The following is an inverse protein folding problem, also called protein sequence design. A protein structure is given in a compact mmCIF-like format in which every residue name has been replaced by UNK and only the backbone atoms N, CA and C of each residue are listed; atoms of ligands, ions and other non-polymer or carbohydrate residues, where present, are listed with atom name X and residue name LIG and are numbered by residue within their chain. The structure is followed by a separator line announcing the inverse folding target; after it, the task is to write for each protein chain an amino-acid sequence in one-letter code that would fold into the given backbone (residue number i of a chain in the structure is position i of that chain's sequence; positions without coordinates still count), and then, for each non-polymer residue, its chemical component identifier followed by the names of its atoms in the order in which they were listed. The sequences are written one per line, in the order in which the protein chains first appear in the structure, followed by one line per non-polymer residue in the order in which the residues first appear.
data_IF_751879801859
#
_entry.id   IF_751879801859
#
_cell.length_a   1.000
_cell.length_b   1.000
_cell.length_c   1.000
_cell.angle_alpha   90.00
_cell.angle_beta   90.00
_cell.angle_gamma   90.00
#
_symmetry.space_group_name_H-M   'P 1'
#
loop_
_entity.id
_entity.type
_entity.pdbx_description
1 polymer ?
#
# COMPACT_ATOMS: atom_id res chain seq x y z
N UNK A 1 8.82 -12.61 3.33
CA UNK A 1 7.74 -11.28 3.15
C UNK A 1 6.62 -11.88 4.34
N UNK A 2 5.80 -10.67 5.21
CA UNK A 2 5.02 -11.65 5.84
C UNK A 2 3.65 -10.47 5.89
N UNK A 3 2.64 -10.82 5.22
CA UNK A 3 1.60 -10.36 5.49
C UNK A 3 1.00 -9.82 7.62
N UNK A 4 1.22 -8.74 7.92
CA UNK A 4 0.99 -8.29 8.99
C UNK A 4 -0.59 -8.11 9.44
N UNK A 5 -1.21 -7.65 8.04
CA UNK A 5 -2.64 -7.28 8.73
C UNK A 5 -3.89 -6.99 7.43
N UNK A 6 -4.47 -7.39 7.28
CA UNK A 6 -5.57 -7.24 6.34
C UNK A 6 -6.38 -6.28 6.71
N UNK A 7 -6.93 -5.23 6.59
CA UNK A 7 -8.34 -4.06 7.16
C UNK A 7 -8.89 -3.86 5.62
N UNK A 8 -10.53 -3.26 5.36
CA UNK A 8 -10.86 -2.71 4.75
C UNK A 8 -11.75 -1.47 5.35
N UNK A 9 -11.48 -0.64 4.28
CA UNK A 9 -12.32 0.91 4.28
C UNK A 9 -13.16 1.67 3.61
N UNK A 10 -14.08 1.78 3.68
CA UNK A 10 -14.73 2.67 2.49
C UNK A 10 -14.02 4.05 2.53
N UNK A 11 -13.22 4.65 2.79
CA UNK A 11 -12.33 5.17 2.77
C UNK A 11 -11.20 5.26 3.64
N UNK A 12 -10.15 6.12 3.13
CA UNK A 12 -8.70 6.29 3.93
C UNK A 12 -8.82 7.93 3.98
N UNK A 13 -8.80 7.98 5.70
CA UNK A 13 -8.25 9.49 6.23
C UNK A 13 -6.79 9.13 6.66
N UNK A 14 -5.94 9.76 6.19
CA UNK A 14 -4.63 9.91 6.86
C UNK A 14 -4.06 11.34 6.70
N UNK A 15 -3.09 11.51 8.10
CA UNK A 15 -2.70 13.03 7.72
C UNK A 15 -1.15 12.63 8.08
N UNK A 16 -0.27 13.96 7.13
CA UNK A 16 1.83 13.79 7.26
C UNK A 16 2.11 15.02 7.87
N UNK A 17 3.19 14.91 8.23
CA UNK A 17 4.28 16.40 8.57
C UNK A 17 4.97 16.57 7.58
N UNK A 18 4.52 17.59 6.34
CA UNK A 18 5.78 18.15 5.46
C UNK A 18 6.95 18.55 5.72
N UNK A 19 7.52 18.71 5.29
CA UNK A 19 9.14 19.76 5.07
C UNK A 19 8.70 20.68 5.67
N UNK A 20 8.27 21.74 5.71
CA UNK A 20 7.86 23.25 6.47
C UNK A 20 7.35 23.03 7.75
N UNK A 21 7.50 21.11 8.09
CA UNK A 21 6.75 21.16 9.67
C UNK A 21 4.74 21.46 9.81
N UNK A 22 4.09 21.47 9.00
CA UNK A 22 2.71 21.54 8.77
C UNK A 22 2.08 20.03 8.53
N UNK A 23 1.08 20.57 9.63
CA UNK A 23 0.17 19.08 9.54
C UNK A 23 -0.70 19.19 8.03
N UNK A 24 -0.33 18.42 7.33
CA UNK A 24 -1.51 18.36 5.77
C UNK A 24 -2.57 16.88 5.90
N UNK A 25 -3.52 17.02 5.61
CA UNK A 25 -4.39 16.24 5.87
C UNK A 25 -4.71 15.44 4.46
N UNK A 26 -4.93 14.33 4.46
CA UNK A 26 -5.49 13.52 3.02
C UNK A 26 -6.38 12.47 2.99
N UNK A 27 -7.58 12.53 1.93
CA UNK A 27 -8.07 10.98 1.63
C UNK A 27 -7.97 10.21 0.57
N UNK A 28 -8.26 9.47 0.76
CA UNK A 28 -8.15 7.99 -0.62
C UNK A 28 -9.86 7.72 -0.55
N UNK A 29 -10.82 7.54 -1.95
CA UNK A 29 -11.61 6.71 -2.09
C UNK A 29 -11.48 6.00 -3.00
N UNK A 30 -12.43 5.10 -3.18
CA UNK A 30 -12.84 3.82 -4.06
C UNK A 30 -12.86 4.79 -5.14
N UNK A 31 -12.58 4.21 -6.16
CA UNK A 31 -13.28 4.89 -7.99
C UNK A 31 -14.17 4.69 -8.26
N UNK A 32 -15.28 3.97 -7.40
CA UNK A 32 -16.58 3.43 -7.62
C UNK A 32 -17.29 2.83 -6.19
N UNK A 33 -18.68 3.33 -5.88
CA UNK A 33 -19.72 3.22 -4.96
C UNK A 33 -19.61 1.45 -4.91
N UNK A 34 -19.38 0.92 -5.34
CA UNK A 34 -19.40 -0.53 -5.21
C UNK A 34 -17.98 -1.42 -4.80
N UNK A 35 -17.24 -0.74 -4.62
CA UNK A 35 -15.85 -0.84 -4.35
C UNK A 35 -15.08 -0.38 -2.95
N UNK A 36 -14.51 -1.22 -2.35
CA UNK A 36 -13.75 -0.73 -0.82
C UNK A 36 -11.91 -0.45 -0.68
N UNK A 37 -11.51 -0.01 -0.48
CA UNK A 37 -10.07 0.02 -0.09
C UNK A 37 -9.84 -1.01 0.65
N UNK A 38 -8.57 -2.13 0.39
CA UNK A 38 -8.41 -3.30 1.14
C UNK A 38 -6.84 -2.76 1.53
N UNK A 39 -6.27 -2.63 2.39
CA UNK A 39 -4.85 -2.41 2.67
C UNK A 39 -4.72 -3.68 3.52
N UNK A 40 -3.20 -3.64 3.05
CA UNK A 40 -1.94 -4.72 3.27
C UNK A 40 -1.53 -4.31 4.06
N UNK A 41 -0.99 -4.67 5.37
CA UNK A 41 0.59 -4.20 5.78
C UNK A 41 1.27 -5.23 5.56
N UNK A 42 2.37 -5.30 5.27
CA UNK A 42 3.33 -6.02 4.59
C UNK A 42 4.69 -5.85 5.34
N UNK A 43 5.73 -6.74 6.10
CA UNK A 43 6.70 -6.97 6.16
C UNK A 43 7.79 -7.37 5.25
N UNK A 44 8.53 -6.52 4.01
CA UNK A 44 9.38 -7.35 3.68
C UNK A 44 11.14 -6.77 4.10
N UNK A 45 11.78 -7.99 4.08
CA UNK A 45 12.66 -7.89 4.80
C UNK A 45 14.05 -8.77 4.11
N UNK A 46 15.51 -7.79 4.13
CA UNK A 46 16.30 -8.83 3.31
C UNK A 46 17.03 -9.31 4.11
N UNK A 47 16.98 -11.20 4.33
CA UNK A 47 18.21 -11.95 5.43
C UNK A 47 19.41 -12.10 4.56
N UNK A 48 19.17 -12.36 3.05
CA UNK A 48 20.24 -12.95 2.65
C UNK A 48 21.45 -12.68 1.78
N UNK A 49 20.59 -11.46 0.66
CA UNK A 49 21.58 -10.83 -0.23
C UNK A 49 22.46 -9.29 0.67
N UNK A 50 23.48 -9.26 0.03
CA UNK A 50 23.55 -7.90 0.68
C UNK A 50 23.25 -6.45 0.29
N UNK A 51 22.93 -6.43 -0.48
CA UNK A 51 21.22 -5.19 -1.27
C UNK A 51 20.75 -6.16 -2.32
N UNK A 52 19.44 -5.61 -1.90
CA UNK A 52 18.15 -6.12 -2.79
C UNK A 52 17.48 -4.79 -3.12
N UNK A 53 17.14 -5.25 -4.65
CA UNK A 53 16.55 -3.92 -5.06
C UNK A 53 14.64 -4.13 -4.91
N UNK A 54 13.79 -3.42 -4.68
CA UNK A 54 12.20 -3.54 -4.58
C UNK A 54 11.79 -2.99 -5.30
N UNK A 55 11.02 -3.29 -6.21
CA UNK A 55 10.40 -2.23 -6.73
C UNK A 55 9.07 -2.59 -6.65
N UNK A 56 8.43 -1.16 -5.79
CA UNK A 56 6.74 -1.71 -5.25
C UNK A 56 6.05 -0.93 -6.42
N UNK A 57 5.21 -1.10 -7.19
CA UNK A 57 4.53 -0.35 -8.23
C UNK A 57 3.17 -1.50 -8.10
N UNK A 58 2.45 -1.20 -9.20
CA UNK A 58 1.27 -1.61 -9.76
C UNK A 58 1.54 -3.24 -9.70
N UNK A 59 2.22 -3.63 -10.24
CA UNK A 59 2.85 -5.30 -10.58
C UNK A 59 3.53 -6.01 -9.52
N UNK A 60 3.75 -5.06 -8.25
CA UNK A 60 4.50 -5.49 -7.60
C UNK A 60 4.04 -6.94 -6.62
N UNK A 61 2.61 -6.60 -6.55
CA UNK A 61 1.68 -7.76 -5.77
C UNK A 61 0.47 -8.43 -6.68
N UNK A 62 -0.51 -9.40 -6.33
CA UNK A 62 -1.45 -9.54 -6.63
C UNK A 62 -2.13 -10.50 -5.70
N UNK A 63 -3.52 -9.72 -5.41
CA UNK A 63 -4.38 -10.15 -4.46
C UNK A 63 -6.00 -11.25 -5.00
N UNK A 64 -5.63 -11.97 -4.69
CA UNK A 64 -6.51 -13.20 -5.49
C UNK A 64 -7.96 -13.51 -4.62
N UNK A 65 -9.04 -14.10 -4.96
CA UNK A 65 -10.19 -13.97 -4.83
C UNK A 65 -10.51 -16.02 -4.60
N UNK A 66 -11.24 -16.07 -4.31
CA UNK A 66 -11.94 -17.57 -4.81
C UNK A 66 -12.64 -17.57 -5.88
N UNK A 67 -13.07 -16.60 -6.80
CA UNK A 67 -14.12 -16.34 -7.78
C UNK A 67 -12.84 -16.08 -8.97
N UNK A 68 -11.82 -16.07 -8.91
CA UNK A 68 -10.63 -16.15 -9.93
C UNK A 68 -10.33 -14.18 -10.28
N UNK A 69 -11.26 -13.58 -9.50
CA UNK A 69 -10.30 -12.19 -9.48
C UNK A 69 -9.34 -12.14 -8.84
N UNK A 70 -8.68 -11.08 -9.64
CA UNK A 70 -7.06 -10.45 -9.55
C UNK A 70 -7.51 -9.04 -9.17
N UNK A 71 -6.31 -8.64 -8.39
CA UNK A 71 -6.53 -7.51 -7.46
C UNK A 71 -4.94 -6.68 -7.51
N UNK A 72 -4.31 -5.84 -8.38
CA UNK A 72 -3.27 -5.04 -8.30
C UNK A 72 -3.14 -3.87 -6.85
N UNK A 73 -2.19 -3.60 -6.81
CA UNK A 73 -1.79 -2.14 -5.55
C UNK A 73 -2.49 -0.93 -6.55
N UNK A 74 -3.32 -0.01 -6.17
CA UNK A 74 -3.20 0.84 -6.70
C UNK A 74 -2.57 2.16 -6.18
N UNK A 75 -1.97 3.13 -7.15
CA UNK A 75 -0.48 4.57 -6.83
C UNK A 75 -1.58 5.02 -5.72
N UNK A 76 -1.16 5.36 -4.27
CA UNK A 76 -1.57 6.44 -3.60
C UNK A 76 -1.37 7.41 -3.98
N UNK A 77 -0.19 8.22 -4.77
CA UNK A 77 0.17 9.36 -5.01
C UNK A 77 -0.56 10.14 -6.34
N UNK A 78 -1.38 9.04 -6.99
CA UNK A 78 -2.22 9.68 -8.04
C UNK A 78 -4.07 9.78 -7.64
N UNK A 79 -3.78 9.75 -5.94
CA UNK A 79 -5.15 9.04 -5.72
C UNK A 79 -5.56 9.78 -4.46
N UNK A 80 -4.60 10.60 -4.13
CA UNK A 80 -4.45 11.21 -2.78
C UNK A 80 -5.33 12.77 -3.14
N UNK A 81 -6.21 13.04 -1.89
CA UNK A 81 -7.00 14.38 -2.50
C UNK A 81 -6.27 15.31 -0.80
N UNK A 82 -5.38 15.84 -1.07
CA UNK A 82 -5.68 17.02 0.08
C UNK A 82 -6.92 17.84 0.90
N UNK A 83 -7.44 17.56 2.07
CA UNK A 83 -8.35 17.58 2.65
C UNK A 83 -8.58 18.67 3.87
N UNK A 84 -9.42 19.63 3.94
CA UNK A 84 -9.28 20.59 5.63
C UNK A 84 -8.91 19.34 6.88
N UNK A 85 -8.32 19.52 8.12
CA UNK A 85 -8.28 18.94 8.82
C UNK A 85 -10.40 18.67 8.90
N UNK A 86 -10.35 17.25 9.65
CA UNK A 86 -11.52 16.39 9.58
C UNK A 86 -11.83 17.45 11.18
N UNK A 87 -13.40 17.24 11.27
CA UNK A 87 -14.30 17.54 12.89
C UNK A 87 -13.94 16.95 13.44
N UNK A 88 -13.92 15.54 13.08
CA UNK A 88 -12.93 14.13 14.08
C UNK A 88 -12.20 13.52 13.42
N UNK A 89 -10.29 14.15 14.53
CA UNK A 89 -9.09 13.61 14.16
C UNK A 89 -9.01 12.18 14.85
N UNK A 90 -9.88 11.54 15.21
CA UNK A 90 -9.99 10.31 15.54
C UNK A 90 -10.17 9.38 14.91
N UNK A 91 -10.16 9.97 13.34
CA UNK A 91 -10.44 9.19 12.32
C UNK A 91 -9.09 9.04 11.52
N UNK A 92 -8.11 9.70 11.45
CA UNK A 92 -7.10 9.67 10.99
C UNK A 92 -6.21 8.75 11.42
N UNK A 93 -5.82 8.58 10.24
CA UNK A 93 -4.78 7.15 10.53
C UNK A 93 -2.92 7.55 10.24
N UNK A 94 -1.96 7.54 11.14
CA UNK A 94 -0.09 7.85 10.52
C UNK A 94 -0.06 6.43 9.72
N UNK A 95 0.33 7.00 8.54
CA UNK A 95 0.18 5.48 7.67
C UNK A 95 1.87 5.35 6.91
N UNK A 96 2.41 4.76 6.65
CA UNK A 96 3.34 4.53 6.07
C UNK A 96 3.00 3.78 4.98
N UNK A 97 2.97 4.04 3.08
CA UNK A 97 2.41 3.78 2.65
C UNK A 97 4.20 2.75 1.54
N UNK A 98 3.72 1.61 1.17
CA UNK A 98 4.46 0.71 -0.09
C UNK A 98 4.10 1.14 -1.20
N UNK A 99 4.69 2.29 -2.06
CA UNK A 99 5.02 2.51 -2.98
C UNK A 99 6.37 3.02 -3.39
N UNK A 100 6.92 2.75 -4.78
CA UNK A 100 8.07 3.93 -4.98
C UNK A 100 8.00 5.06 -4.74
N UNK A 101 9.22 5.88 -4.74
CA UNK A 101 9.37 6.67 -4.47
C UNK A 101 8.98 7.55 -6.55
N UNK A 102 8.04 8.16 -6.50
CA UNK A 102 7.92 9.22 -7.32
C UNK A 102 8.28 10.49 -7.42
N UNK A 103 8.89 10.55 -8.46
CA UNK A 103 9.54 12.41 -8.72
C UNK A 103 8.73 13.05 -9.55
N UNK A 104 8.39 14.49 -9.65
CA UNK A 104 8.13 15.30 -10.26
C UNK A 104 8.11 15.03 -11.60
N UNK A 105 9.39 14.71 -12.39
CA UNK A 105 9.31 14.17 -13.61
C UNK A 105 9.02 13.02 -14.24
N UNK A 106 8.50 12.24 -13.84
CA UNK A 106 7.11 11.31 -13.61
C UNK A 106 7.95 9.78 -13.31
N UNK A 107 9.10 9.66 -13.01
CA UNK A 107 9.93 8.59 -12.90
C UNK A 107 9.75 8.10 -11.38
N UNK A 108 10.21 7.39 -11.36
CA UNK A 108 10.33 6.43 -9.71
C UNK A 108 11.05 5.25 -9.88
N UNK A 109 11.60 5.70 -8.34
CA UNK A 109 12.71 4.81 -7.74
C UNK A 109 12.11 3.58 -6.48
N UNK A 110 12.90 2.52 -7.08
CA UNK A 110 12.75 1.03 -6.17
C UNK A 110 13.91 1.34 -5.39
N UNK A 111 13.51 0.79 -3.83
CA UNK A 111 13.80 0.74 -2.77
C UNK A 111 15.07 0.11 -2.62
N UNK A 112 15.94 0.45 -1.88
CA UNK A 112 17.32 -0.80 -1.67
C UNK A 112 17.36 -1.15 -0.38
N UNK A 113 16.99 -1.94 -0.37
CA UNK A 113 17.18 -2.97 0.67
C UNK A 113 18.87 -3.77 1.01
N UNK A 114 19.08 -2.89 1.96
CA UNK A 114 20.63 -3.63 2.45
C UNK A 114 20.28 -5.00 3.52
N UNK A 115 21.31 -5.42 3.80
CA UNK A 115 21.40 -6.66 4.67
C UNK A 115 20.52 -6.78 5.78
N UNK A 116 19.55 -7.25 6.41
CA UNK A 116 19.34 -7.06 7.79
C UNK A 116 18.58 -6.57 7.66
N UNK A 117 17.95 -5.13 7.04
CA UNK A 117 17.19 -4.06 6.72
C UNK A 117 16.02 -4.45 6.03
N UNK A 118 14.65 -3.89 6.42
CA UNK A 118 13.33 -4.14 5.79
C UNK A 118 12.64 -2.89 5.70
N UNK A 119 11.18 -3.22 5.13
CA UNK A 119 10.19 -1.63 4.66
C UNK A 119 8.95 -2.55 5.67
N UNK A 120 8.19 -1.64 6.50
CA UNK A 120 7.07 -1.97 7.19
C UNK A 120 6.04 -1.09 6.53
N UNK A 121 4.96 -1.26 6.16
CA UNK A 121 3.84 -0.31 5.34
C UNK A 121 2.92 -1.48 4.71
N UNK A 122 2.03 -0.16 4.37
CA UNK A 122 0.57 -0.54 3.76
C UNK A 122 0.90 -0.38 1.86
N UNK A 123 0.23 -1.48 1.83
CA UNK A 123 -0.18 -1.55 0.29
C UNK A 123 -1.19 -0.99 0.33
N UNK A 124 -1.93 -0.46 -0.64
CA UNK A 124 -3.74 -0.20 -1.02
C UNK A 124 -3.61 -0.68 -2.29
N UNK A 125 -5.34 -1.59 -2.05
CA UNK A 125 -5.73 -2.32 -3.25
C UNK A 125 -7.16 -1.83 -3.05
N UNK A 126 -7.75 -2.27 -4.23
CA UNK A 126 -9.35 -1.62 -4.59
C UNK A 126 -9.79 -2.64 -4.92
N UNK A 127 -11.21 -3.20 -4.53
CA UNK A 127 -12.04 -4.78 -4.77
C UNK A 127 -13.54 -4.53 -4.51
N UNK A 128 -14.02 -5.44 -4.83
CA UNK A 128 -15.54 -5.64 -4.69
C UNK A 128 -15.74 -5.62 -3.14
N UNK A 129 -17.21 -5.01 -2.48
CA UNK A 129 -17.33 -4.95 -1.26
C UNK A 129 -17.77 -6.58 -0.73
N UNK A 130 -17.09 -6.61 0.25
CA UNK A 130 -17.19 -8.24 1.03
C UNK A 130 -16.43 -9.51 0.15
N UNK A 131 -15.67 -8.81 -0.62
CA UNK A 131 -14.76 -10.11 -1.47
C UNK A 131 -14.09 -10.59 -0.34
N UNK A 132 -13.98 -12.04 -0.94
CA UNK A 132 -13.50 -12.87 -0.30
C UNK A 132 -11.98 -13.36 -0.58
N UNK A 133 -11.09 -13.00 0.03
CA UNK A 133 -9.25 -13.22 -0.77
C UNK A 133 -8.59 -14.59 -0.12
N UNK A 134 -8.39 -15.19 -0.81
CA UNK A 134 -7.59 -16.31 -0.56
C UNK A 134 -5.85 -16.66 -0.77
N UNK A 135 -5.46 -15.48 -1.62
CA UNK A 135 -3.98 -15.60 -1.65
C UNK A 135 -3.37 -13.56 -1.92
N UNK A 136 -2.08 -13.61 -1.18
CA UNK A 136 -1.07 -12.70 -1.93
C UNK A 136 -0.51 -13.54 -2.83
N UNK A 137 0.39 -12.65 -4.30
CA UNK A 137 1.01 -13.33 -4.67
C UNK A 137 1.66 -11.87 -4.85
N UNK A 138 3.27 -11.92 -3.84
CA UNK A 138 4.61 -11.11 -4.06
C UNK A 138 5.27 -11.27 -5.60
N UNK A 139 5.73 -10.65 -6.29
CA UNK A 139 6.00 -10.43 -7.41
C UNK A 139 7.44 -9.33 -7.83
N UNK A 140 7.50 -8.23 -6.41
CA UNK A 140 8.81 -7.39 -6.47
C UNK A 140 9.89 -7.69 -5.92
N UNK A 141 10.31 -8.86 -6.33
CA UNK A 141 11.37 -9.41 -5.23
C UNK A 141 11.78 -11.29 -5.69
N UNK A 142 11.99 -12.08 -5.50
CA UNK A 142 11.96 -13.39 -5.37
C UNK A 142 10.80 -13.62 -5.04
N UNK A 143 9.66 -14.21 -5.99
CA UNK A 143 8.15 -14.80 -6.07
C UNK A 143 7.94 -15.42 -5.00
N UNK A 144 6.92 -15.24 -3.85
CA UNK A 144 6.83 -15.39 -2.84
C UNK A 144 4.45 -15.38 -2.78
N UNK A 145 4.02 -16.45 -2.37
CA UNK A 145 2.88 -16.92 -2.20
C UNK A 145 2.48 -16.51 -0.58
N UNK A 146 1.44 -15.94 -0.14
CA UNK A 146 1.10 -16.11 0.98
C UNK A 146 -1.02 -16.78 0.95
N UNK A 147 -0.81 -17.76 1.53
CA UNK A 147 -2.44 -17.71 1.37
C UNK A 147 -3.08 -17.37 2.84
N UNK A 148 -4.37 -17.01 2.75
CA UNK A 148 -4.95 -16.92 4.25
C UNK A 148 -6.17 -17.54 4.72
#
# INVERSE_FOLDING_TARGET
MNVVTLERLPELSYSTIDTNQVTRHYRIAPSSDDLELVLLRLKVENHTATSAIVNIDSQAAELRDFLRGTYRPINVNDRVEEVSAPENPGRERSIVFLWNQTFEDGTSKAFELKKDFGLDGWMVFEAPKDNKFRELRWRAGDSLTIDF
#
